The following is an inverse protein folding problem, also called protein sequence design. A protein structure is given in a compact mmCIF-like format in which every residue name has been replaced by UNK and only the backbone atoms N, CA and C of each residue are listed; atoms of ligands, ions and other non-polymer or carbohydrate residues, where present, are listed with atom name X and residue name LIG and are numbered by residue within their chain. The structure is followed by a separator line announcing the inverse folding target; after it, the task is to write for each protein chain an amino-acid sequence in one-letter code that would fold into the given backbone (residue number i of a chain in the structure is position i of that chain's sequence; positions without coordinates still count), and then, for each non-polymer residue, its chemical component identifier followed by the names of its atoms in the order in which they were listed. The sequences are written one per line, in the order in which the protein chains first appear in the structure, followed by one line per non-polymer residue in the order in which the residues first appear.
data_IF_400959508862
#
_entry.id   IF_400959508862
#
_cell.length_a   1.000
_cell.length_b   1.000
_cell.length_c   1.000
_cell.angle_alpha   90.00
_cell.angle_beta   90.00
_cell.angle_gamma   90.00
#
_symmetry.space_group_name_H-M   'P 1'
#
loop_
_entity.id
_entity.type
_entity.pdbx_description
1 polymer ?
#
# COMPACT_ATOMS: atom_id res chain seq x y z
N UNK A 1 -20.19 0.32 9.95
CA UNK A 1 -19.53 -0.67 8.97
C UNK A 1 -20.69 -2.36 8.77
N UNK A 2 -20.97 -2.67 7.77
CA UNK A 2 -21.87 -3.76 7.73
C UNK A 2 -21.02 -4.94 8.27
N UNK A 3 -21.67 -5.93 9.20
CA UNK A 3 -21.13 -7.08 9.84
C UNK A 3 -21.03 -8.09 8.74
N UNK A 4 -20.00 -8.87 8.48
CA UNK A 4 -19.59 -9.81 7.65
C UNK A 4 -18.58 -9.26 6.49
N UNK A 5 -17.54 -7.95 6.74
CA UNK A 5 -17.13 -7.64 5.89
C UNK A 5 -15.58 -7.66 6.25
N UNK A 6 -15.02 -8.02 7.25
CA UNK A 6 -13.81 -7.67 7.29
C UNK A 6 -12.74 -8.33 6.16
N UNK A 7 -13.34 -9.96 5.82
CA UNK A 7 -12.49 -10.66 4.73
C UNK A 7 -13.14 -9.74 3.57
N UNK A 8 -14.04 -9.45 3.27
CA UNK A 8 -14.20 -9.04 2.35
C UNK A 8 -13.75 -7.73 2.06
N UNK A 9 -13.88 -7.02 2.88
CA UNK A 9 -13.40 -5.44 2.68
C UNK A 9 -11.97 -5.77 2.24
N UNK A 10 -11.26 -6.21 2.88
CA UNK A 10 -9.66 -6.55 2.58
C UNK A 10 -9.62 -6.91 1.02
N UNK A 11 -10.10 -7.76 0.87
CA UNK A 11 -9.97 -8.40 -0.63
C UNK A 11 -10.16 -7.62 -1.42
N UNK A 12 -11.31 -6.35 -1.37
CA UNK A 12 -12.11 -5.58 -2.41
C UNK A 12 -10.61 -4.28 -2.14
N UNK A 13 -9.87 -4.12 -1.21
CA UNK A 13 -8.35 -2.94 -0.98
C UNK A 13 -7.50 -3.53 -1.99
N UNK A 14 -7.34 -5.23 -1.54
CA UNK A 14 -6.25 -5.55 -2.40
C UNK A 14 -6.48 -6.17 -3.59
N UNK A 15 -7.55 -5.98 -4.45
CA UNK A 15 -8.59 -6.18 -5.75
C UNK A 15 -8.04 -5.04 -6.53
N UNK A 16 -8.41 -3.87 -5.46
CA UNK A 16 -8.33 -2.36 -6.45
C UNK A 16 -6.69 -2.09 -6.35
N UNK A 17 -5.94 -2.50 -5.53
CA UNK A 17 -4.38 -2.12 -5.65
C UNK A 17 -4.51 -2.88 -6.87
N UNK A 18 -3.90 -3.96 -6.46
CA UNK A 18 -3.24 -4.79 -7.47
C UNK A 18 -4.14 -4.36 -9.17
N UNK A 19 -5.52 -4.22 -9.33
CA UNK A 19 -6.28 -3.52 -10.63
C UNK A 19 -5.10 -1.97 -11.02
N UNK A 20 -5.18 -1.17 -10.35
CA UNK A 20 -4.23 -0.28 -10.46
C UNK A 20 -2.84 -0.36 -10.93
N UNK A 21 -1.73 -1.05 -9.84
CA UNK A 21 -0.93 -1.63 -10.45
C UNK A 21 -0.56 -2.20 -11.97
N UNK A 22 -1.57 -3.26 -12.14
CA UNK A 22 -1.95 -3.63 -13.56
C UNK A 22 -1.85 -3.00 -14.45
N UNK A 23 -2.72 -1.75 -14.44
CA UNK A 23 -3.30 -1.02 -15.21
C UNK A 23 -1.75 0.25 -15.22
N UNK A 24 -1.18 0.31 -14.01
CA UNK A 24 0.48 1.33 -14.25
C UNK A 24 0.84 0.39 -15.26
N UNK A 25 1.28 -0.69 -15.20
CA UNK A 25 2.17 -1.38 -15.94
C UNK A 25 1.58 -1.26 -17.49
N UNK A 26 0.76 -1.72 -17.51
CA UNK A 26 0.08 -1.82 -19.21
C UNK A 26 0.44 -0.41 -19.60
N UNK A 27 0.04 0.80 -19.23
CA UNK A 27 0.39 1.98 -19.40
C UNK A 27 1.84 2.13 -19.69
N UNK A 28 2.95 1.61 -18.80
CA UNK A 28 4.50 1.95 -19.12
C UNK A 28 4.94 0.86 -19.96
N UNK A 29 4.35 -0.34 -19.95
CA UNK A 29 4.73 -1.36 -21.01
C UNK A 29 4.49 -0.59 -22.68
N UNK A 30 3.20 -0.12 -22.84
CA UNK A 30 2.97 0.78 -23.89
C UNK A 30 4.22 1.87 -24.28
N UNK A 31 4.77 2.63 -23.30
CA UNK A 31 5.83 3.49 -23.24
C UNK A 31 7.44 2.75 -23.59
N UNK A 32 7.04 1.45 -23.55
CA UNK A 32 8.48 0.68 -23.63
C UNK A 32 9.15 0.31 -22.67
N UNK A 33 8.76 0.79 -21.31
CA UNK A 33 9.49 0.51 -20.00
C UNK A 33 9.21 -1.11 -19.51
N UNK A 34 10.26 -1.78 -19.17
CA UNK A 34 10.35 -2.98 -19.41
C UNK A 34 10.19 -3.14 -17.83
N UNK A 35 9.10 -4.44 -17.59
CA UNK A 35 8.54 -4.64 -16.09
C UNK A 35 9.89 -5.70 -15.92
N UNK A 36 10.42 -5.70 -14.43
CA UNK A 36 11.62 -7.12 -14.53
C UNK A 36 10.83 -8.66 -13.67
N UNK A 37 9.77 -8.04 -12.99
CA UNK A 37 9.28 -9.07 -12.11
C UNK A 37 8.85 -10.28 -12.77
N UNK A 38 8.87 -11.38 -12.49
CA UNK A 38 7.86 -12.90 -13.04
C UNK A 38 6.14 -12.45 -12.35
N UNK A 39 6.33 -12.11 -11.07
CA UNK A 39 5.05 -12.01 -10.61
C UNK A 39 4.92 -10.67 -10.15
N UNK A 40 3.96 -9.97 -9.65
CA UNK A 40 3.97 -8.80 -8.76
C UNK A 40 2.35 -8.53 -7.99
N UNK A 41 2.10 -7.98 -6.86
CA UNK A 41 1.06 -7.60 -6.35
C UNK A 41 1.01 -6.19 -6.63
N UNK A 42 1.68 -5.19 -5.77
CA UNK A 42 1.27 -3.56 -5.93
C UNK A 42 2.46 -3.22 -6.23
N UNK A 43 3.61 -3.86 -6.43
CA UNK A 43 5.28 -2.96 -6.99
C UNK A 43 5.39 -4.05 -8.13
N UNK A 44 5.88 -2.37 -8.99
CA UNK A 44 6.49 -2.89 -10.23
C UNK A 44 7.93 -2.67 -9.90
N UNK A 45 8.91 -3.63 -10.55
CA UNK A 45 10.42 -3.09 -11.06
C UNK A 45 10.81 -3.01 -11.99
N UNK A 46 11.08 -1.99 -12.83
CA UNK A 46 11.21 -1.35 -14.12
C UNK A 46 12.53 -1.27 -14.35
N UNK A 47 13.08 -1.25 -15.53
CA UNK A 47 13.74 -0.87 -15.98
C UNK A 47 13.94 -0.16 -17.61
N UNK A 48 15.15 0.03 -18.32
CA UNK A 48 15.28 0.45 -19.48
C UNK A 48 15.36 1.70 -19.69
N UNK A 49 15.28 2.87 -18.98
CA UNK A 49 15.31 4.55 -19.27
C UNK A 49 16.11 5.16 -18.04
N UNK A 50 16.58 6.12 -17.87
CA UNK A 50 17.51 7.21 -17.26
C UNK A 50 16.80 7.31 -16.12
N UNK A 51 17.10 6.45 -15.01
CA UNK A 51 16.50 6.41 -13.66
C UNK A 51 16.82 8.03 -12.90
N UNK A 52 18.43 8.41 -13.49
CA UNK A 52 18.29 10.50 -12.97
C UNK A 52 17.70 11.08 -13.73
N UNK A 53 17.04 10.65 -14.84
CA UNK A 53 16.19 11.66 -15.45
C UNK A 53 14.93 11.85 -14.81
N UNK A 54 14.43 10.61 -14.87
CA UNK A 54 13.09 9.67 -13.58
C UNK A 54 13.38 10.68 -12.49
N UNK A 55 14.31 10.56 -11.94
CA UNK A 55 14.68 11.09 -10.33
C UNK A 55 14.00 12.38 -10.59
N UNK A 56 14.51 13.52 -11.46
CA UNK A 56 14.26 15.01 -11.55
C UNK A 56 12.93 15.51 -11.92
N UNK A 57 12.81 14.49 -12.69
CA UNK A 57 10.84 14.91 -12.77
C UNK A 57 10.14 14.43 -11.85
N UNK A 58 10.42 13.78 -10.99
CA UNK A 58 9.69 13.10 -9.89
C UNK A 58 9.80 13.64 -8.57
N UNK A 59 11.06 14.10 -8.35
CA UNK A 59 11.33 15.35 -6.98
C UNK A 59 10.51 16.42 -7.58
N UNK A 60 10.42 16.62 -8.82
CA UNK A 60 9.92 18.00 -8.97
C UNK A 60 8.10 18.11 -9.21
N UNK A 61 8.13 16.62 -9.27
CA UNK A 61 6.24 16.70 -9.03
C UNK A 61 6.14 16.05 -7.51
N UNK A 62 6.73 16.34 -6.77
CA UNK A 62 6.71 15.65 -5.18
C UNK A 62 6.10 14.09 -5.16
N UNK A 63 6.62 13.26 -6.48
CA UNK A 63 6.88 11.56 -5.97
C UNK A 63 8.14 11.13 -5.79
N UNK A 64 8.10 10.45 -5.06
CA UNK A 64 9.31 9.44 -4.62
C UNK A 64 9.03 8.18 -5.20
N UNK A 65 9.94 7.59 -5.87
CA UNK A 65 10.45 6.09 -6.00
C UNK A 65 11.30 5.96 -5.44
N UNK A 66 11.58 4.28 -5.45
CA UNK A 66 12.75 3.19 -4.76
C UNK A 66 14.01 3.25 -6.10
N UNK A 67 14.79 3.76 -5.51
CA UNK A 67 15.97 3.90 -6.72
C UNK A 67 16.93 2.99 -6.30
N UNK A 68 17.37 1.78 -7.16
CA UNK A 68 18.26 0.99 -7.33
C UNK A 68 19.82 1.38 -7.90
N UNK A 69 21.03 0.75 -7.48
CA UNK A 69 21.99 1.29 -7.77
C UNK A 69 22.46 0.46 -9.19
N UNK A 70 21.66 -0.57 -9.70
CA UNK A 70 21.64 -0.65 -11.39
C UNK A 70 21.15 -0.29 -11.83
N UNK A 71 20.34 1.21 -11.72
CA UNK A 71 19.38 2.09 -12.60
C UNK A 71 18.02 1.45 -12.94
N UNK A 72 17.76 0.49 -12.02
CA UNK A 72 16.56 0.27 -11.75
C UNK A 72 15.56 0.65 -11.00
N UNK A 73 14.12 0.89 -10.48
CA UNK A 73 13.21 1.77 -9.59
C UNK A 73 12.09 0.70 -9.58
N UNK A 74 11.64 0.75 -8.45
CA UNK A 74 10.60 0.05 -7.96
C UNK A 74 9.48 1.32 -7.71
N UNK A 75 7.96 0.87 -8.05
CA UNK A 75 7.31 1.33 -8.14
C UNK A 75 5.96 0.80 -7.42
N UNK A 76 5.87 1.18 -5.87
CA UNK A 76 4.87 0.21 -4.93
C UNK A 76 3.25 1.54 -5.38
N UNK A 77 2.50 0.85 -5.34
CA UNK A 77 1.23 1.50 -4.79
C UNK A 77 0.37 1.11 -4.04
N UNK A 78 -0.56 1.80 -3.27
CA UNK A 78 -1.15 1.04 -1.36
C UNK A 78 -2.66 1.33 -1.68
N UNK A 79 -2.73 1.40 -0.12
CA UNK A 79 -5.03 1.61 -0.19
C UNK A 79 -5.60 2.93 -0.39
N UNK A 80 -4.13 3.98 -0.20
CA UNK A 80 -4.54 5.51 -0.75
C UNK A 80 -4.51 5.92 -2.26
N UNK A 81 -3.63 5.17 -3.27
CA UNK A 81 -3.51 5.17 -4.45
C UNK A 81 -4.68 5.12 -5.52
N UNK A 82 -4.64 5.82 -6.29
CA UNK A 82 -6.00 6.29 -7.08
C UNK A 82 -5.80 6.15 -8.64
N UNK A 83 -6.29 6.23 -9.66
CA UNK A 83 -6.44 5.99 -11.23
C UNK A 83 -5.56 7.64 -11.43
N UNK A 84 -6.47 8.66 -10.41
CA UNK A 84 -5.03 9.84 -10.76
C UNK A 84 -3.78 9.35 -10.23
N UNK A 85 -3.48 9.17 -9.37
CA UNK A 85 -2.23 8.91 -9.13
C UNK A 85 -1.37 7.63 -10.26
N UNK A 86 -1.37 6.88 -10.64
CA UNK A 86 -1.34 6.11 -12.35
C UNK A 86 -1.52 7.27 -13.06
N UNK A 87 -2.09 7.88 -12.81
CA UNK A 87 -2.14 8.68 -14.67
C UNK A 87 -0.94 10.19 -14.49
N UNK A 88 -1.26 10.48 -13.14
CA UNK A 88 0.49 11.73 -12.78
C UNK A 88 1.61 10.26 -12.75
N UNK A 89 1.79 9.43 -12.79
CA UNK A 89 3.40 8.61 -12.41
C UNK A 89 3.36 8.35 -13.84
N UNK A 90 2.27 8.09 -15.05
CA UNK A 90 2.50 7.78 -16.43
C UNK A 90 3.24 8.96 -17.14
N UNK A 91 2.42 10.21 -16.64
CA UNK A 91 2.70 11.70 -17.39
C UNK A 91 4.13 12.20 -17.21
N UNK A 92 4.91 11.29 -16.17
CA UNK A 92 6.39 11.06 -15.83
C UNK A 92 7.06 10.48 -17.09
N UNK A 93 6.49 9.07 -17.30
CA UNK A 93 7.51 8.69 -18.01
C UNK A 93 6.69 8.73 -19.58
N UNK A 94 5.61 9.86 -20.26
CA UNK A 94 5.57 10.01 -20.76
C UNK A 94 7.01 11.11 -21.51
N UNK A 95 6.87 11.87 -20.36
CA UNK A 95 7.95 13.09 -20.48
C UNK A 95 9.18 12.87 -21.17
N UNK A 96 9.39 11.32 -20.03
CA UNK A 96 11.02 10.91 -20.06
C UNK A 96 11.23 9.88 -21.43
N UNK A 97 10.22 9.43 -22.37
CA UNK A 97 10.55 8.69 -23.25
C UNK A 97 9.88 9.68 -24.62
N UNK A 98 9.27 10.77 -23.96
CA UNK A 98 8.45 11.66 -25.49
C UNK A 98 7.56 11.35 -26.32
N UNK A 99 6.55 10.22 -25.48
CA UNK A 99 5.61 9.31 -26.21
C UNK A 99 4.79 9.18 -25.26
N UNK A 100 3.64 8.92 -25.94
CA UNK A 100 1.84 9.14 -25.16
C UNK A 100 2.09 7.44 -24.98
N UNK A 101 1.40 7.46 -23.68
CA UNK A 101 0.99 5.63 -23.34
C UNK A 101 -0.77 5.73 -23.99
N UNK A 102 -0.58 4.28 -24.38
CA UNK A 102 -1.82 3.89 -25.30
C UNK A 102 -3.05 3.84 -23.86
N UNK A 103 -4.13 4.12 -24.51
CA UNK A 103 -5.86 4.07 -23.61
C UNK A 103 -5.79 2.85 -23.07
N UNK A 104 -6.62 2.84 -22.11
CA UNK A 104 -6.43 1.01 -20.89
C UNK A 104 -7.13 0.59 -21.68
N UNK A 105 -7.17 -0.02 -22.94
CA UNK A 105 -7.97 -1.19 -23.43
C UNK A 105 -6.69 -2.46 -24.06
N UNK A 106 -5.27 -2.20 -23.36
CA UNK A 106 -4.84 -3.41 -23.66
C UNK A 106 -4.96 -4.11 -23.01
N UNK A 107 -5.46 -5.72 -23.13
CA UNK A 107 -5.33 -6.57 -22.67
C UNK A 107 -4.24 -6.99 -21.99
N UNK A 108 -4.27 -7.51 -20.38
CA UNK A 108 -3.60 -7.64 -19.49
C UNK A 108 -3.20 -9.29 -20.07
N UNK A 109 -1.56 -9.59 -21.07
CA UNK A 109 -1.19 -10.39 -21.18
C UNK A 109 -0.88 -11.38 -20.25
N UNK A 110 -0.37 -11.16 -19.12
CA UNK A 110 -0.18 -11.78 -17.86
C UNK A 110 -0.47 -11.70 -16.84
N UNK A 111 -1.63 -12.73 -15.91
CA UNK A 111 -1.70 -13.37 -14.74
C UNK A 111 -0.96 -12.70 -13.73
N UNK A 112 -0.86 -11.81 -13.10
CA UNK A 112 0.45 -11.05 -12.26
C UNK A 112 0.40 -12.41 -10.54
N UNK A 113 -0.78 -12.80 -10.95
CA UNK A 113 -0.76 -14.13 -9.48
C UNK A 113 -0.94 -15.13 -10.40
N UNK A 114 -0.12 -16.43 -10.22
CA UNK A 114 -0.46 -17.42 -10.47
C UNK A 114 -1.49 -18.12 -9.51
N UNK A 115 -2.20 -19.21 -9.95
CA UNK A 115 -2.55 -19.72 -9.50
C UNK A 115 -2.56 -20.66 -7.87
N UNK A 116 -1.55 -20.79 -8.50
CA UNK A 116 -0.57 -21.98 -7.22
C UNK A 116 -0.47 -21.13 -6.13
N UNK A 117 0.06 -19.32 -6.03
CA UNK A 117 0.19 -18.29 -5.31
C UNK A 117 -1.36 -17.79 -5.14
N UNK A 118 -2.52 -18.44 -5.59
CA UNK A 118 -3.72 -17.56 -4.77
C UNK A 118 -4.32 -18.42 -3.85
N UNK A 119 -4.51 -17.53 -2.50
CA UNK A 119 -5.24 -18.19 -1.38
C UNK A 119 -6.44 -18.45 -1.14
N UNK A 120 -6.70 -20.05 -1.28
CA UNK A 120 -8.26 -21.07 -1.26
C UNK A 120 -8.44 -21.31 0.54
N UNK A 121 -7.64 -20.70 1.42
CA UNK A 121 -8.34 -21.26 2.60
C UNK A 121 -8.98 -20.00 2.93
N UNK A 122 -9.88 -20.16 4.15
CA UNK A 122 -10.30 -19.03 4.69
C UNK A 122 -9.40 -18.29 5.41
N UNK A 123 -10.01 -17.11 5.82
CA UNK A 123 -9.28 -16.02 7.20
C UNK A 123 -9.68 -15.20 7.85
N UNK A 124 -9.98 -15.02 8.71
CA UNK A 124 -9.93 -13.87 9.94
C UNK A 124 -11.64 -14.31 10.35
N UNK A 125 -11.54 -15.43 10.55
CA UNK A 125 -12.28 -16.41 11.32
C UNK A 125 -12.62 -16.81 12.54
N UNK A 126 -11.83 -15.82 12.97
CA UNK A 126 -12.15 -15.90 14.96
C UNK A 126 -13.47 -14.99 15.09
N UNK A 127 -14.08 -15.25 16.01
CA UNK A 127 -14.88 -14.20 16.76
C UNK A 127 -14.67 -12.79 17.19
N UNK A 128 -13.56 -12.84 17.24
CA UNK A 128 -12.71 -11.33 17.52
C UNK A 128 -12.58 -10.28 16.29
N UNK A 129 -12.57 -11.09 15.20
CA UNK A 129 -12.59 -9.83 13.62
C UNK A 129 -14.02 -9.72 13.45
N UNK A 130 -14.94 -10.37 14.07
CA UNK A 130 -16.41 -9.63 14.06
C UNK A 130 -17.21 -9.46 14.85
N UNK A 131 -16.99 -8.97 15.98
CA UNK A 131 -17.24 -8.41 17.43
C UNK A 131 -17.46 -7.03 17.50
N UNK A 132 -16.32 -6.63 17.57
CA UNK A 132 -15.63 -5.04 17.62
C UNK A 132 -16.13 -4.17 16.78
N UNK A 133 -17.50 -3.73 16.20
CA UNK A 133 -17.61 -3.35 15.10
C UNK A 133 -17.75 -1.69 15.35
N UNK A 134 -18.05 -1.11 16.60
CA UNK A 134 -17.72 -0.06 16.86
C UNK A 134 -16.16 0.89 17.52
N UNK A 135 -16.20 2.04 17.42
CA UNK A 135 -15.15 2.70 18.19
C UNK A 135 -15.09 2.40 19.62
N UNK A 136 -15.54 2.65 20.12
CA UNK A 136 -15.96 2.37 21.62
C UNK A 136 -15.73 0.60 22.12
N UNK A 137 -16.65 -0.07 21.33
CA UNK A 137 -16.29 -1.21 21.43
C UNK A 137 -14.65 -1.78 20.90
N UNK A 138 -13.68 -1.27 19.92
CA UNK A 138 -12.88 -1.41 19.55
C UNK A 138 -11.70 -0.85 21.13
N UNK A 139 -12.05 0.49 21.49
CA UNK A 139 -11.20 0.97 22.48
C UNK A 139 -11.90 0.14 24.18
N UNK A 140 -12.82 -0.37 24.45
CA UNK A 140 -13.13 -1.28 25.58
C UNK A 140 -12.26 -2.57 25.24
N UNK A 141 -12.33 -3.03 23.97
CA UNK A 141 -11.48 -4.11 23.73
C UNK A 141 -10.15 -4.44 24.33
N UNK A 142 -9.52 -3.33 23.86
CA UNK A 142 -8.30 -3.00 23.87
C UNK A 142 -7.88 -2.58 25.28
N UNK A 143 -8.83 -2.04 25.96
CA UNK A 143 -8.38 -2.06 27.48
C UNK A 143 -8.90 -3.17 27.84
N UNK A 144 -9.53 -4.42 27.47
CA UNK A 144 -9.53 -5.72 28.43
C UNK A 144 -8.36 -6.41 28.10
N UNK A 145 -7.58 -5.87 26.62
CA UNK A 145 -6.83 -7.01 26.59
C UNK A 145 -5.30 -6.55 27.51
N UNK A 146 -5.44 -5.58 27.69
CA UNK A 146 -4.00 -4.41 28.26
C UNK A 146 -4.24 -5.16 29.82
N UNK A 147 -5.50 -5.41 30.42
CA UNK A 147 -6.32 -6.05 31.95
C UNK A 147 -5.55 -7.08 31.85
N UNK A 148 -4.99 -8.03 31.02
CA UNK A 148 -4.82 -9.05 31.09
C UNK A 148 -3.10 -9.45 31.66
N UNK A 149 -2.67 -8.16 31.59
CA UNK A 149 -1.44 -8.05 31.93
C UNK A 149 -1.29 -6.73 32.49
N UNK A 150 0.07 -6.45 33.06
CA UNK A 150 0.55 -5.15 33.69
C UNK A 150 0.22 -4.04 32.79
N UNK A 151 -0.22 -3.03 32.99
CA UNK A 151 -0.45 -1.98 32.42
C UNK A 151 0.28 -0.76 33.13
N UNK A 152 0.43 0.30 32.80
CA UNK A 152 0.99 1.66 32.79
C UNK A 152 0.51 2.64 34.55
N UNK A 153 -1.09 2.01 33.98
CA UNK A 153 -1.80 2.61 34.89
C UNK A 153 -2.10 2.11 36.48
N UNK A 154 -2.03 0.74 36.43
CA UNK A 154 -1.58 0.04 37.47
C UNK A 154 -0.35 -1.09 37.69
N UNK A 155 0.56 -0.56 36.92
CA UNK A 155 1.83 -1.21 37.59
C UNK A 155 2.76 -0.51 38.38
N UNK A 156 3.11 -0.85 39.36
CA UNK A 156 4.03 0.07 40.86
C UNK A 156 5.06 0.37 40.15
N UNK A 157 5.67 -0.42 39.19
CA UNK A 157 7.10 -0.07 38.46
C UNK A 157 7.06 0.18 37.22
N UNK A 158 7.82 1.43 36.49
CA UNK A 158 8.37 1.82 35.28
C UNK A 158 8.55 0.85 34.38
N UNK A 159 8.07 0.54 33.25
CA UNK A 159 8.12 -0.39 32.45
C UNK A 159 9.41 0.11 31.59
N UNK A 160 10.75 -0.68 31.61
CA UNK A 160 11.50 0.12 30.43
C UNK A 160 11.04 0.80 29.02
N UNK A 161 11.22 1.79 28.40
CA UNK A 161 11.54 1.88 27.78
C UNK A 161 9.91 2.57 27.43
N UNK A 162 9.47 3.41 28.52
CA UNK A 162 7.94 3.99 29.13
C UNK A 162 7.87 4.83 28.32
N UNK A 163 9.11 5.88 27.72
CA UNK A 163 9.11 7.06 27.25
C UNK A 163 7.65 7.69 25.73
N UNK A 164 7.12 6.63 25.14
CA UNK A 164 5.99 6.36 23.98
C UNK A 164 5.01 5.97 24.38
N UNK A 165 5.11 5.04 25.29
CA UNK A 165 3.62 4.51 25.87
C UNK A 165 3.08 5.59 27.02
N UNK A 166 3.54 6.52 27.70
CA UNK A 166 2.41 7.40 28.97
C UNK A 166 2.17 8.68 27.57
N UNK A 167 2.73 8.75 26.29
CA UNK A 167 1.53 10.02 25.24
C UNK A 167 0.28 9.86 25.13
N UNK A 168 -0.34 10.59 25.68
CA UNK A 168 -1.62 11.41 25.74
C UNK A 168 -2.26 11.24 24.28
N UNK A 169 -3.23 10.53 24.03
CA UNK A 169 -4.07 10.38 22.32
C UNK A 169 -3.32 11.34 22.00
N UNK A 170 -4.58 12.76 22.46
CA UNK A 170 -4.19 14.16 22.02
C UNK A 170 -2.57 14.26 21.42
N UNK A 171 -1.39 13.62 21.88
CA UNK A 171 -0.29 14.47 21.62
C UNK A 171 -0.18 13.21 20.37
N UNK A 172 -0.57 12.57 19.93
CA UNK A 172 -0.67 11.35 18.87
C UNK A 172 -1.53 11.75 17.96
N UNK A 173 -2.24 12.87 18.27
CA UNK A 173 -3.10 13.40 16.85
C UNK A 173 -2.09 14.08 15.47
N UNK A 174 -1.41 14.98 16.00
CA UNK A 174 -0.46 15.53 15.25
C UNK A 174 0.60 14.55 13.95
N UNK A 175 0.41 13.35 14.65
CA UNK A 175 1.39 11.82 13.58
C UNK A 175 0.27 11.69 12.50
N UNK A 176 -0.88 11.87 12.56
CA UNK A 176 -1.91 11.79 11.34
C UNK A 176 -2.39 12.93 10.93
N UNK A 177 -1.72 14.10 10.99
CA UNK A 177 -2.20 15.18 10.09
C UNK A 177 -1.79 15.08 8.71
N UNK A 178 -2.56 15.42 7.61
CA UNK A 178 -2.17 15.33 6.68
C UNK A 178 -0.81 16.79 6.14
N UNK A 179 0.07 16.20 5.38
CA UNK A 179 1.36 16.72 5.07
C UNK A 179 1.15 17.77 4.06
#
# INVERSE_FOLDING_TARGET
MKSGALPASLKNIASRVHGLTQSLEQQLTSLGIEQANAYYFDTLHIKGFDASALYKLASAAAINFNYFSDSTVSISLDETSSNKTVEQIVSLFEKLTNKKAAAQNATVKNASIPASLTRTSSYLQHPVFNTHHSETQMMRYIKQLENKDLSLNTSMISLGSCTMKLNAATEMIPVSWPC
#
